data_IF_325263411535
#
_entry.id   IF_325263411535
#
_cell.length_a   1.000
_cell.length_b   1.000
_cell.length_c   1.000
_cell.angle_alpha   90.00
_cell.angle_beta   90.00
_cell.angle_gamma   90.00
#
_symmetry.space_group_name_H-M   'P 1'
#
loop_
_entity.id
_entity.type
_entity.pdbx_description
1 polymer ?
#
# COMPACT_ATOMS: atom_id res chain seq x y z
N UNK A 1 -10.08 18.70 -28.14
CA UNK A 1 -11.35 19.56 -27.11
C UNK A 1 -12.16 18.53 -26.53
N UNK A 2 -11.72 18.32 -25.79
CA UNK A 2 -12.79 17.52 -24.89
C UNK A 2 -14.28 17.43 -25.21
N UNK A 3 -14.95 16.37 -25.37
CA UNK A 3 -16.14 16.04 -25.73
C UNK A 3 -17.29 15.77 -24.94
N UNK A 4 -18.12 17.22 -24.78
CA UNK A 4 -18.71 17.16 -23.30
C UNK A 4 -20.22 16.77 -23.75
N UNK A 5 -20.78 15.77 -22.77
CA UNK A 5 -21.74 15.57 -22.95
C UNK A 5 -22.72 16.50 -23.17
N UNK A 6 -23.70 16.37 -24.50
CA UNK A 6 -24.89 17.42 -24.63
C UNK A 6 -25.85 16.99 -23.66
N UNK A 7 -26.65 17.96 -22.82
CA UNK A 7 -27.51 17.74 -22.05
C UNK A 7 -28.87 17.68 -23.10
N UNK A 8 -29.90 16.56 -22.44
CA UNK A 8 -31.00 16.35 -23.42
C UNK A 8 -32.49 16.63 -22.64
N UNK A 9 -32.11 16.53 -21.55
CA UNK A 9 -33.31 17.34 -20.36
C UNK A 9 -32.73 18.19 -20.07
N UNK A 10 -33.70 19.35 -19.29
CA UNK A 10 -33.76 20.41 -18.61
C UNK A 10 -34.55 20.51 -17.56
N UNK A 11 -35.40 19.65 -17.54
CA UNK A 11 -36.54 19.61 -16.49
C UNK A 11 -36.09 18.90 -15.12
N UNK A 12 -36.85 19.70 -13.89
CA UNK A 12 -35.79 19.41 -12.06
C UNK A 12 -35.87 17.92 -12.23
N UNK A 13 -34.71 17.43 -11.76
CA UNK A 13 -34.82 15.74 -10.77
C UNK A 13 -35.40 15.65 -10.11
N UNK A 14 -36.15 14.46 -10.05
CA UNK A 14 -37.16 14.50 -8.94
C UNK A 14 -36.35 13.99 -7.32
N UNK A 15 -35.37 13.44 -7.71
CA UNK A 15 -34.55 13.30 -6.50
C UNK A 15 -33.03 14.09 -6.95
N UNK A 16 -32.27 14.94 -6.05
CA UNK A 16 -31.32 15.87 -6.19
C UNK A 16 -29.59 14.82 -5.01
N UNK A 17 -29.25 15.10 -6.33
CA UNK A 17 -27.57 13.76 -5.81
C UNK A 17 -26.92 14.86 -4.69
N UNK A 18 -27.16 14.13 -3.86
CA UNK A 18 -26.69 14.30 -1.97
C UNK A 18 -24.67 14.36 -2.56
N UNK A 19 -24.04 15.20 -1.24
CA UNK A 19 -22.82 14.79 -1.22
C UNK A 19 -22.58 13.98 -0.16
N UNK A 20 -23.41 12.95 0.02
CA UNK A 20 -23.74 11.81 0.88
C UNK A 20 -23.70 10.92 0.07
N UNK A 21 -24.42 10.74 -0.95
CA UNK A 21 -24.50 9.81 -2.15
C UNK A 21 -23.53 9.30 -2.53
N UNK A 22 -23.11 10.99 -3.05
CA UNK A 22 -21.47 10.44 -3.92
C UNK A 22 -20.83 9.75 -3.43
N UNK A 23 -20.21 10.29 -1.78
CA UNK A 23 -19.28 10.00 -0.64
C UNK A 23 -19.32 8.10 -0.44
N UNK A 24 -21.19 8.06 -0.30
CA UNK A 24 -21.26 6.44 0.00
C UNK A 24 -21.11 5.72 -1.58
N UNK A 25 -21.43 5.97 -2.36
CA UNK A 25 -21.27 5.28 -4.01
C UNK A 25 -19.95 5.23 -4.17
N UNK A 26 -19.26 6.31 -3.76
CA UNK A 26 -17.60 6.28 -4.46
C UNK A 26 -16.72 5.11 -2.74
N UNK A 27 -17.56 5.31 -1.78
CA UNK A 27 -16.85 4.03 -0.49
C UNK A 27 -17.57 2.69 -1.14
N UNK A 28 -18.61 2.11 -1.94
CA UNK A 28 -18.99 1.21 -2.37
C UNK A 28 -19.04 0.40 -3.58
N UNK A 29 -18.12 1.68 -4.12
CA UNK A 29 -17.45 1.06 -5.48
C UNK A 29 -15.70 1.17 -5.18
N UNK A 30 -15.38 1.42 -4.71
CA UNK A 30 -14.11 1.60 -4.29
C UNK A 30 -13.72 -0.15 -4.09
N UNK A 31 -12.84 -0.46 -5.49
CA UNK A 31 -12.52 -1.96 -5.47
C UNK A 31 -11.58 -2.26 -4.64
N UNK A 32 -11.85 -2.76 -3.29
CA UNK A 32 -10.58 -2.05 -2.11
C UNK A 32 -10.00 -3.58 -1.72
N UNK A 33 -10.06 -4.10 -2.28
CA UNK A 33 -8.76 -5.33 -2.82
C UNK A 33 -7.27 -4.64 -3.17
N UNK A 34 -6.49 -4.54 -1.88
CA UNK A 34 -5.48 -3.89 -2.01
C UNK A 34 -4.85 -5.30 -2.95
N UNK A 35 -4.29 -4.78 -3.87
CA UNK A 35 -3.48 -5.83 -5.08
C UNK A 35 -2.26 -6.61 -3.42
N UNK A 36 -2.87 -7.99 -3.83
CA UNK A 36 -1.65 -8.89 -2.67
C UNK A 36 -1.15 -9.52 -3.48
N UNK A 37 0.49 -9.22 -3.30
CA UNK A 37 1.40 -9.91 -3.93
C UNK A 37 1.11 -11.56 -3.72
N UNK A 38 1.71 -12.13 -4.80
CA UNK A 38 1.73 -13.97 -4.03
C UNK A 38 2.62 -14.55 -3.08
N UNK A 39 1.81 -15.48 -1.99
CA UNK A 39 2.84 -16.02 -1.21
C UNK A 39 3.92 -16.60 -1.69
N UNK A 40 5.26 -16.03 -1.95
CA UNK A 40 6.47 -16.41 -2.41
C UNK A 40 7.08 -17.31 -1.45
N UNK A 41 7.13 -18.21 -1.48
CA UNK A 41 7.95 -19.60 -0.85
C UNK A 41 9.11 -19.74 -1.10
N UNK A 42 10.27 -19.49 -0.15
CA UNK A 42 12.00 -19.40 -0.06
C UNK A 42 11.97 -20.70 0.00
N UNK A 43 12.95 -21.24 -0.80
CA UNK A 43 13.14 -23.08 -0.91
C UNK A 43 14.74 -23.68 -0.43
N UNK A 44 15.38 -22.96 -0.89
CA UNK A 44 16.63 -22.36 -1.09
C UNK A 44 17.44 -21.42 0.41
N UNK A 45 18.92 -21.73 0.65
CA UNK A 45 19.39 -20.95 1.38
C UNK A 45 19.77 -19.18 0.00
N UNK A 46 20.22 -20.01 -0.75
CA UNK A 46 20.42 -18.70 -1.83
C UNK A 46 19.16 -17.68 -2.65
N UNK A 47 18.14 -17.85 -2.49
CA UNK A 47 17.00 -17.39 -2.40
C UNK A 47 16.84 -16.25 -0.88
N UNK A 48 17.10 -17.12 -0.03
CA UNK A 48 16.89 -16.36 1.28
C UNK A 48 17.67 -15.10 1.56
N UNK A 49 18.69 -15.58 1.20
CA UNK A 49 19.91 -14.35 1.37
C UNK A 49 19.58 -13.14 0.52
N UNK A 50 19.12 -13.37 -1.18
CA UNK A 50 18.52 -12.47 -1.57
C UNK A 50 17.20 -11.82 -1.06
N UNK A 51 16.45 -12.63 -0.67
CA UNK A 51 14.99 -12.16 -0.18
C UNK A 51 15.35 -11.21 1.14
N UNK A 52 16.51 -11.65 1.92
CA UNK A 52 17.22 -10.47 3.19
C UNK A 52 17.91 -9.35 2.73
N UNK A 53 18.38 -9.85 1.43
CA UNK A 53 19.24 -8.24 0.90
C UNK A 53 17.97 -7.39 0.26
N UNK A 54 17.26 -8.05 -0.19
CA UNK A 54 15.97 -7.07 -0.48
C UNK A 54 15.15 -6.43 0.12
N UNK A 55 14.99 -7.00 1.46
CA UNK A 55 14.18 -6.57 2.09
C UNK A 55 15.08 -5.60 3.50
N UNK A 56 16.30 -6.02 3.56
CA UNK A 56 17.01 -4.98 4.52
C UNK A 56 17.39 -3.62 3.30
N UNK A 57 17.54 -3.88 2.25
CA UNK A 57 17.60 -2.43 1.23
C UNK A 57 16.08 -1.65 1.60
N UNK A 58 15.00 -2.43 1.58
CA UNK A 58 13.48 -1.44 1.80
C UNK A 58 14.10 -0.57 3.18
N UNK A 59 14.35 -1.62 4.60
CA UNK A 59 14.39 -0.69 5.56
C UNK A 59 15.19 0.31 5.55
N UNK A 60 16.72 0.26 5.37
CA UNK A 60 17.87 0.84 5.12
C UNK A 60 17.45 2.61 4.39
N UNK A 61 17.02 1.96 3.27
CA UNK A 61 16.48 3.27 2.47
C UNK A 61 15.26 3.87 3.20
N UNK A 62 14.43 3.31 3.78
CA UNK A 62 13.19 4.08 4.61
C UNK A 62 13.84 5.22 5.95
N UNK A 63 14.86 4.05 6.67
CA UNK A 63 15.44 5.09 7.32
C UNK A 63 16.65 6.08 6.82
N UNK A 64 17.13 6.16 5.57
CA UNK A 64 17.71 6.69 5.00
C UNK A 64 17.23 8.20 4.80
N UNK A 65 15.36 8.17 4.43
CA UNK A 65 14.78 9.05 4.02
C UNK A 65 13.98 9.86 5.62
N UNK A 66 14.00 8.98 6.57
CA UNK A 66 13.50 9.87 8.06
C UNK A 66 14.16 8.33 8.90
N UNK A 67 15.39 8.89 9.04
CA UNK A 67 16.52 8.63 10.53
C UNK A 67 15.53 8.87 11.29
N UNK A 68 14.83 9.09 12.37
CA UNK A 68 14.69 10.05 13.32
C UNK A 68 13.48 8.77 13.90
N UNK A 69 12.35 8.16 13.18
CA UNK A 69 11.72 7.49 12.34
C UNK A 69 12.03 6.04 13.73
N UNK A 70 11.67 6.10 14.52
CA UNK A 70 11.51 4.98 15.61
C UNK A 70 11.05 3.64 15.54
N UNK A 71 9.63 3.80 14.86
CA UNK A 71 8.67 3.02 14.56
C UNK A 71 9.48 2.51 13.30
N UNK A 72 10.37 2.39 12.46
CA UNK A 72 10.99 1.78 11.40
C UNK A 72 12.43 0.93 11.76
N UNK A 73 12.85 1.68 13.12
CA UNK A 73 14.05 1.07 13.73
C UNK A 73 13.89 0.08 14.45
N UNK A 74 12.44 -0.17 15.09
CA UNK A 74 11.82 -1.45 15.72
C UNK A 74 11.45 -2.38 15.03
N UNK A 75 10.84 -2.19 13.65
CA UNK A 75 10.37 -2.82 12.48
C UNK A 75 11.41 -3.53 12.09
N UNK A 76 12.33 -3.13 12.04
CA UNK A 76 13.79 -3.40 11.32
C UNK A 76 14.64 -4.66 12.58
N UNK A 77 14.71 -4.09 13.54
CA UNK A 77 15.42 -5.34 14.54
C UNK A 77 14.31 -6.07 15.14
N UNK A 78 13.33 -5.68 14.66
CA UNK A 78 12.13 -7.17 14.68
C UNK A 78 12.03 -8.28 13.70
N UNK A 79 12.56 -7.66 12.42
CA UNK A 79 12.86 -8.53 11.40
C UNK A 79 14.56 -9.39 11.37
N UNK A 80 15.35 -8.56 11.91
CA UNK A 80 16.72 -9.13 11.90
C UNK A 80 16.92 -10.11 13.17
N UNK A 81 15.62 -10.33 13.96
CA UNK A 81 15.37 -10.95 14.84
C UNK A 81 15.08 -12.68 14.43
N UNK A 82 14.07 -12.10 13.69
CA UNK A 82 13.36 -12.95 13.02
C UNK A 82 14.23 -13.79 12.07
N UNK A 83 14.96 -13.07 11.70
CA UNK A 83 16.34 -14.15 11.08
C UNK A 83 17.15 -14.55 11.93
N UNK A 84 17.24 -14.63 12.87
CA UNK A 84 17.52 -15.04 14.06
C UNK A 84 19.73 -14.56 14.37
N UNK A 85 19.28 -13.37 13.17
CA UNK A 85 20.68 -12.59 13.29
C UNK A 85 21.04 -11.58 14.39
N UNK A 86 21.25 -11.85 15.46
CA UNK A 86 21.03 -11.00 16.70
C UNK A 86 22.17 -9.85 16.60
N UNK A 87 23.13 -9.96 16.22
CA UNK A 87 24.43 -8.97 16.08
C UNK A 87 23.68 -7.91 15.00
N UNK A 88 22.82 -7.66 14.04
CA UNK A 88 22.46 -6.83 13.56
C UNK A 88 21.10 -6.11 13.82
N UNK A 89 20.32 -6.89 14.88
CA UNK A 89 19.08 -6.41 15.86
C UNK A 89 19.65 -5.29 16.32
#
# INVERSE_FOLDING_TARGET
MSNMPKVTNKQPAPMQITAEQILREARERQEDEPYTAPAQKVMDPEELAVYRMKERKQYEDRLRMNRNAMGAWIKYAAFEEAQRDFERA
#
